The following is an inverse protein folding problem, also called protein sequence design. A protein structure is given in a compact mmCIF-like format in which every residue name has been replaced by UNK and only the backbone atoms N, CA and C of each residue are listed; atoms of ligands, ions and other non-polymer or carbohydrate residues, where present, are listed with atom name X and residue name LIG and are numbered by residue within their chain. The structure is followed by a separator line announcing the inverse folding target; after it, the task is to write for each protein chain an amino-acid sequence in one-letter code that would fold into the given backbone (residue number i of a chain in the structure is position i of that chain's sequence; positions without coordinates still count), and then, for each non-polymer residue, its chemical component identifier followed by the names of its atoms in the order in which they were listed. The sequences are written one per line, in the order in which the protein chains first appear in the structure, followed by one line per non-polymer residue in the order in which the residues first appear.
data_IF_467350786693
#
_entry.id   IF_467350786693
#
_cell.length_a   1.000
_cell.length_b   1.000
_cell.length_c   1.000
_cell.angle_alpha   90.00
_cell.angle_beta   90.00
_cell.angle_gamma   90.00
#
_symmetry.space_group_name_H-M   'P 1'
#
loop_
_entity.id
_entity.type
_entity.pdbx_description
1 polymer ?
#
# COMPACT_ATOMS: atom_id res chain seq x y z
N UNK A 1 14.61 -37.17 3.33
CA UNK A 1 13.51 -35.95 4.09
C UNK A 1 12.02 -36.07 3.92
N UNK A 2 11.28 -36.34 4.61
CA UNK A 2 9.74 -36.34 4.47
C UNK A 2 9.02 -35.50 4.10
N UNK A 3 8.62 -35.67 3.09
CA UNK A 3 7.94 -34.73 2.55
C UNK A 3 6.59 -34.14 2.88
N UNK A 4 6.17 -34.30 4.87
CA UNK A 4 5.54 -33.34 5.27
C UNK A 4 6.52 -31.69 5.34
N UNK A 5 7.58 -32.13 5.47
CA UNK A 5 8.10 -30.82 5.91
C UNK A 5 8.21 -29.95 4.74
N UNK A 6 8.31 -30.83 3.47
CA UNK A 6 8.28 -29.45 1.88
C UNK A 6 6.93 -28.83 2.08
N UNK A 7 5.82 -29.61 2.56
CA UNK A 7 4.62 -28.48 2.43
C UNK A 7 4.50 -27.93 3.06
N UNK A 8 4.57 -27.99 4.76
CA UNK A 8 4.61 -26.55 5.33
C UNK A 8 5.32 -25.37 5.12
N UNK A 9 6.76 -26.04 4.61
CA UNK A 9 7.48 -24.13 4.26
C UNK A 9 6.56 -23.60 3.11
N UNK A 10 6.13 -24.37 1.99
CA UNK A 10 5.24 -23.90 1.15
C UNK A 10 4.16 -23.54 1.59
N UNK A 11 3.36 -23.87 2.84
CA UNK A 11 2.25 -23.21 3.15
C UNK A 11 2.26 -22.15 3.91
N UNK A 12 3.87 -22.19 4.82
CA UNK A 12 3.88 -20.62 5.78
C UNK A 12 4.37 -19.41 4.16
N UNK A 13 5.34 -20.18 3.28
CA UNK A 13 5.36 -19.05 2.86
C UNK A 13 4.61 -18.34 1.68
N UNK A 14 3.34 -19.12 1.38
CA UNK A 14 1.94 -18.48 1.12
C UNK A 14 1.82 -17.38 1.98
N UNK A 15 1.52 -17.96 3.52
CA UNK A 15 0.77 -17.46 4.68
C UNK A 15 1.20 -15.92 4.37
N UNK A 16 2.79 -15.68 4.72
CA UNK A 16 3.39 -14.71 4.29
C UNK A 16 3.10 -14.04 3.68
N UNK A 17 3.02 -14.43 1.97
CA UNK A 17 3.01 -13.35 1.19
C UNK A 17 1.36 -12.89 1.23
N UNK A 18 0.48 -13.71 1.40
CA UNK A 18 -1.01 -12.97 1.50
C UNK A 18 -0.91 -11.86 2.92
N UNK A 19 -0.34 -12.35 3.83
CA UNK A 19 -0.33 -10.84 4.72
C UNK A 19 0.31 -9.71 4.45
N UNK A 20 1.53 -10.01 3.51
CA UNK A 20 2.43 -8.64 2.62
C UNK A 20 1.07 -8.26 2.44
N UNK A 21 0.60 -8.79 1.32
CA UNK A 21 -0.64 -8.39 0.32
C UNK A 21 -1.54 -7.82 1.24
N UNK A 22 -1.84 -8.49 1.94
CA UNK A 22 -3.03 -7.72 3.08
C UNK A 22 -2.54 -6.40 3.66
N UNK A 23 -1.58 -5.83 4.02
CA UNK A 23 -0.43 -4.67 4.19
C UNK A 23 -0.52 -4.07 3.47
N UNK A 24 -0.09 -4.48 2.34
CA UNK A 24 0.05 -3.71 1.10
C UNK A 24 -1.38 -2.90 0.80
N UNK A 25 -2.43 -3.60 0.16
CA UNK A 25 -3.65 -3.35 0.14
C UNK A 25 -4.02 -2.47 1.36
N UNK A 26 -3.76 -2.72 2.24
CA UNK A 26 -3.89 -1.94 3.80
C UNK A 26 -4.11 -0.49 3.79
N UNK A 27 -2.29 0.03 3.16
CA UNK A 27 -1.46 1.36 3.18
C UNK A 27 -2.16 1.76 1.91
N UNK A 28 -2.25 1.07 0.39
CA UNK A 28 -2.70 1.43 -0.84
C UNK A 28 -4.10 2.60 0.00
N UNK A 29 -4.97 1.63 0.82
CA UNK A 29 -6.05 2.44 1.25
C UNK A 29 -6.52 3.65 1.80
N UNK A 30 -5.08 3.66 2.58
CA UNK A 30 -4.43 4.73 3.83
C UNK A 30 -4.42 6.16 2.52
N UNK A 31 -3.69 5.60 1.34
CA UNK A 31 -3.39 6.72 -0.11
C UNK A 31 -4.85 7.53 -0.68
N UNK A 32 -5.47 6.21 -0.67
CA UNK A 32 -7.32 6.71 -1.46
C UNK A 32 -7.88 7.64 -0.08
N UNK A 33 -7.92 7.00 0.52
CA UNK A 33 -8.68 8.35 2.03
C UNK A 33 -7.50 9.66 2.15
N UNK A 34 -6.90 9.59 1.51
CA UNK A 34 -6.10 11.24 1.33
C UNK A 34 -5.96 11.57 -0.24
N UNK A 35 -7.46 11.22 -0.55
CA UNK A 35 -7.64 11.88 -2.37
C UNK A 35 -6.88 11.84 -3.07
N UNK A 36 -6.25 10.66 -3.08
CA UNK A 36 -5.32 9.91 -4.24
C UNK A 36 -6.30 8.72 -4.62
N UNK A 37 -6.04 8.45 -5.34
CA UNK A 37 -6.33 7.24 -6.46
C UNK A 37 -6.36 5.79 -5.91
N UNK A 38 -7.10 4.92 -5.72
CA UNK A 38 -6.55 3.87 -5.53
C UNK A 38 -5.07 3.14 -6.14
N UNK A 39 -5.40 3.66 -7.28
CA UNK A 39 -4.41 2.82 -8.23
C UNK A 39 -3.10 3.68 -7.91
N UNK A 40 -2.91 5.00 -7.96
CA UNK A 40 -1.91 5.74 -7.02
C UNK A 40 -1.38 5.30 -5.88
N UNK A 41 -2.50 4.81 -4.70
CA UNK A 41 -2.21 4.36 -3.50
C UNK A 41 -1.00 3.18 -3.58
N UNK A 42 -1.69 2.13 -4.55
CA UNK A 42 -0.63 0.97 -4.62
C UNK A 42 0.82 1.31 -5.11
N UNK A 43 1.25 2.09 -6.32
CA UNK A 43 2.12 3.26 -6.26
C UNK A 43 2.68 3.70 -5.33
N UNK A 44 1.72 4.28 -4.34
CA UNK A 44 2.66 5.49 -3.31
C UNK A 44 3.52 4.72 -2.08
N UNK A 45 2.60 3.73 -1.85
CA UNK A 45 2.99 2.31 -0.91
C UNK A 45 4.58 2.00 -1.27
N UNK A 46 4.88 1.72 -2.26
CA UNK A 46 5.92 1.33 -2.49
C UNK A 46 7.16 2.63 -2.67
N UNK A 47 6.58 3.81 -3.73
CA UNK A 47 7.68 4.87 -3.32
C UNK A 47 8.14 5.33 -2.16
N UNK A 48 7.10 5.26 -1.41
CA UNK A 48 6.99 6.37 0.04
C UNK A 48 7.53 5.11 1.43
N UNK A 49 7.07 3.91 1.43
CA UNK A 49 7.52 2.81 2.12
C UNK A 49 6.43 2.41 2.91
N UNK A 50 5.52 2.64 3.03
CA UNK A 50 4.07 2.67 3.56
C UNK A 50 2.56 3.32 3.16
N UNK A 51 1.96 3.51 4.34
CA UNK A 51 0.80 4.54 4.15
C UNK A 51 1.46 6.15 4.43
N UNK A 52 0.58 7.16 3.48
CA UNK A 52 0.78 8.31 4.06
C UNK A 52 0.93 9.04 5.09
N UNK A 53 2.27 9.61 5.29
CA UNK A 53 2.42 10.35 6.36
C UNK A 53 1.36 11.57 6.76
N UNK A 54 1.29 12.62 7.25
CA UNK A 54 0.49 13.08 8.23
C UNK A 54 0.24 14.64 6.75
N UNK A 55 1.33 15.35 6.15
CA UNK A 55 1.67 16.04 5.32
C UNK A 55 1.04 15.30 3.98
N UNK A 56 1.43 14.09 3.93
CA UNK A 56 1.44 13.63 2.40
C UNK A 56 -0.16 13.02 1.82
N UNK A 57 -0.41 13.26 0.70
CA UNK A 57 -1.41 13.01 0.02
C UNK A 57 -1.72 13.34 -1.24
N UNK A 58 -2.97 13.41 -1.81
CA UNK A 58 -2.97 14.03 -3.16
C UNK A 58 -4.08 15.35 -3.01
N UNK A 59 -3.82 16.43 -4.27
CA UNK A 59 -5.14 17.12 -4.37
C UNK A 59 -5.45 16.88 -6.15
N UNK A 60 -7.26 17.59 -5.95
CA UNK A 60 -7.52 17.76 -6.58
C UNK A 60 -7.38 18.59 -8.35
N UNK A 61 -6.35 17.87 -8.82
CA UNK A 61 -6.50 18.68 -10.28
C UNK A 61 -7.50 18.36 -11.54
N UNK A 62 -7.38 19.63 -12.45
CA UNK A 62 -8.01 19.45 -13.65
C UNK A 62 -7.44 18.48 -14.19
N UNK A 63 -6.47 17.78 -14.16
CA UNK A 63 -5.96 16.18 -14.43
C UNK A 63 -6.14 15.02 -14.16
N UNK A 64 -6.80 15.33 -13.16
CA UNK A 64 -6.83 14.26 -11.73
C UNK A 64 -5.98 14.30 -10.20
N UNK A 65 -6.01 13.69 -9.51
CA UNK A 65 -5.22 13.78 -8.21
C UNK A 65 -3.68 13.42 -8.38
N UNK A 66 -3.01 14.79 -7.94
CA UNK A 66 -1.50 14.99 -7.61
C UNK A 66 -1.14 14.70 -6.34
N UNK A 67 -0.14 13.91 -6.42
CA UNK A 67 0.88 13.58 -5.15
C UNK A 67 1.23 15.15 -4.18
N UNK A 68 1.20 15.56 -3.51
CA UNK A 68 1.54 16.71 -2.53
C UNK A 68 2.14 16.08 -1.22
N UNK A 69 2.97 17.32 -0.61
CA UNK A 69 3.70 17.03 0.33
C UNK A 69 2.96 17.83 1.57
N UNK A 70 1.71 18.64 1.23
CA UNK A 70 1.43 20.20 1.90
C UNK A 70 -0.33 19.31 1.95
N UNK A 71 -0.23 18.08 2.04
CA UNK A 71 -1.62 17.75 2.52
C UNK A 71 -2.03 18.43 3.60
N UNK A 72 -3.28 18.72 3.87
CA UNK A 72 -3.90 19.47 4.88
C UNK A 72 -3.51 20.67 5.91
N UNK A 73 -2.56 20.97 4.92
CA UNK A 73 -2.09 22.62 5.65
C UNK A 73 -2.54 23.81 5.32
N UNK A 74 -4.18 23.62 4.94
CA UNK A 74 -5.21 24.44 4.62
C UNK A 74 -5.85 25.12 6.12
#
# INVERSE_FOLDING_TARGET
MSSGQASYRTLFGLIAIVVILIAWTGAAGEWDNRECSLGQGYVFVIAHGGGPDEHEGCEDEPGGAVYTDEYGSW
#
